data_IF_447987986188
#
_entry.id   IF_447987986188
#
_cell.length_a   1.000
_cell.length_b   1.000
_cell.length_c   1.000
_cell.angle_alpha   90.00
_cell.angle_beta   90.00
_cell.angle_gamma   90.00
#
_symmetry.space_group_name_H-M   'P 1'
#
loop_
_entity.id
_entity.type
_entity.pdbx_description
1 polymer ?
#
# COMPACT_ATOMS: atom_id res chain seq x y z
N UNK A 1 -28.55 -6.62 -10.15
CA UNK A 1 -26.66 -6.44 -10.07
C UNK A 1 -26.43 -6.28 -8.92
N UNK A 2 -26.08 -7.55 -8.28
CA UNK A 2 -25.21 -7.12 -7.34
C UNK A 2 -23.64 -6.80 -7.14
N UNK A 3 -23.56 -5.89 -6.44
CA UNK A 3 -21.99 -5.68 -6.58
C UNK A 3 -21.56 -5.99 -5.30
N UNK A 4 -21.09 -6.98 -5.57
CA UNK A 4 -19.87 -8.07 -4.92
C UNK A 4 -18.40 -7.13 -4.48
N UNK A 5 -17.86 -7.00 -3.51
CA UNK A 5 -16.56 -6.69 -3.56
C UNK A 5 -15.85 -7.24 -2.87
N UNK A 6 -14.20 -7.15 -2.84
CA UNK A 6 -13.16 -7.41 -2.24
C UNK A 6 -12.85 -6.36 -1.63
N UNK A 7 -12.84 -6.48 -0.27
CA UNK A 7 -11.72 -6.21 0.92
C UNK A 7 -10.79 -6.58 0.96
N UNK A 8 -9.76 -6.16 0.74
CA UNK A 8 -7.78 -6.86 0.66
C UNK A 8 -6.90 -5.97 1.66
N UNK A 9 -6.97 -6.57 2.91
CA UNK A 9 -6.27 -5.83 3.92
C UNK A 9 -4.55 -6.45 3.66
N UNK A 10 -3.38 -5.51 3.57
CA UNK A 10 -2.50 -5.63 3.07
C UNK A 10 -1.50 -5.56 4.34
N UNK A 11 -0.65 -6.06 4.73
CA UNK A 11 0.32 -6.11 5.78
C UNK A 11 1.66 -6.88 5.43
N UNK A 12 2.88 -6.52 5.60
CA UNK A 12 3.31 -6.33 6.62
C UNK A 12 4.09 -4.82 6.69
N UNK A 13 4.59 -3.94 7.06
CA UNK A 13 5.87 -2.85 7.32
C UNK A 13 6.80 -3.42 8.36
N UNK A 14 6.63 -4.64 9.27
CA UNK A 14 7.32 -5.30 9.50
C UNK A 14 7.59 -7.13 9.06
N UNK A 15 8.40 -7.26 9.20
CA UNK A 15 8.94 -8.75 8.78
C UNK A 15 8.70 -9.33 10.00
N UNK A 16 7.95 -9.79 10.74
CA UNK A 16 7.48 -10.67 11.66
C UNK A 16 8.08 -10.42 13.03
N UNK A 17 7.41 -9.55 13.65
CA UNK A 17 7.07 -9.60 15.51
C UNK A 17 5.68 -8.82 15.69
N UNK A 18 5.20 -9.17 16.70
CA UNK A 18 3.79 -8.80 17.33
C UNK A 18 4.20 -7.48 17.42
N UNK A 19 2.75 -6.49 17.20
CA UNK A 19 2.52 -4.98 17.79
C UNK A 19 3.37 -4.35 18.42
N UNK A 20 4.28 -3.38 18.12
CA UNK A 20 4.84 -2.46 18.40
C UNK A 20 4.49 -1.10 17.89
N UNK A 21 3.49 -0.42 18.68
CA UNK A 21 3.61 0.96 17.78
C UNK A 21 4.52 2.51 17.82
N UNK A 22 5.51 1.94 18.09
CA UNK A 22 6.57 2.74 18.00
C UNK A 22 8.15 2.33 18.04
N UNK A 23 8.60 2.84 16.92
CA UNK A 23 9.74 2.39 15.80
C UNK A 23 9.99 3.39 14.91
N UNK A 24 11.01 3.60 14.08
CA UNK A 24 10.91 3.96 13.33
C UNK A 24 10.70 2.98 11.99
N UNK A 25 10.47 3.30 10.53
CA UNK A 25 10.22 2.31 9.57
C UNK A 25 11.15 1.45 9.17
N UNK A 26 11.81 0.19 8.30
CA UNK A 26 13.25 -0.26 8.62
C UNK A 26 13.47 0.10 7.10
N UNK A 27 14.79 0.38 7.08
CA UNK A 27 15.13 0.48 5.49
C UNK A 27 15.43 -0.73 4.94
N UNK A 28 15.31 -1.26 3.68
CA UNK A 28 15.73 -2.31 3.12
C UNK A 28 15.84 -1.89 2.01
N UNK A 29 16.69 -2.75 1.17
CA UNK A 29 16.96 -2.95 -0.47
C UNK A 29 16.42 -2.20 -1.22
N UNK A 30 14.81 -2.68 -0.99
CA UNK A 30 13.50 -2.21 -1.57
C UNK A 30 12.94 -0.90 -1.46
N UNK A 31 13.23 -0.23 0.13
CA UNK A 31 12.69 1.04 0.90
C UNK A 31 13.40 2.33 0.92
N UNK A 32 15.43 2.26 0.66
CA UNK A 32 15.59 2.85 0.56
C UNK A 32 16.08 4.04 -0.41
N UNK A 33 15.87 5.06 -0.28
CA UNK A 33 15.99 6.21 -1.11
C UNK A 33 17.40 6.41 -1.61
N UNK A 34 17.71 5.94 -2.92
CA UNK A 34 18.86 6.43 -3.02
C UNK A 34 19.35 8.18 -3.55
N UNK A 35 18.21 8.78 -4.28
CA UNK A 35 18.42 9.87 -5.05
C UNK A 35 17.54 10.90 -4.25
N UNK A 36 18.44 11.88 -3.83
CA UNK A 36 18.16 13.20 -3.03
C UNK A 36 17.58 12.51 -1.61
N UNK A 37 18.40 11.30 -1.17
CA UNK A 37 17.90 10.61 0.28
C UNK A 37 17.75 11.48 1.32
N UNK A 38 17.93 12.76 1.74
CA UNK A 38 17.91 13.73 2.67
C UNK A 38 16.27 13.86 2.83
N UNK A 39 15.64 14.03 1.59
CA UNK A 39 13.91 13.77 1.59
C UNK A 39 13.09 12.80 2.44
N UNK A 40 13.97 11.27 2.84
CA UNK A 40 13.49 10.23 2.78
C UNK A 40 13.23 10.17 4.35
N UNK A 41 12.00 10.31 5.12
CA UNK A 41 12.03 10.06 6.49
C UNK A 41 11.56 8.87 6.55
N UNK A 42 12.09 8.36 7.75
CA UNK A 42 12.02 6.56 8.52
C UNK A 42 10.60 6.99 9.98
N UNK A 43 10.19 7.90 10.19
CA UNK A 43 9.19 8.60 10.90
C UNK A 43 7.72 7.93 10.44
N UNK A 44 7.42 6.74 11.66
CA UNK A 44 6.21 6.13 11.09
C UNK A 44 4.97 6.76 11.47
N UNK A 45 4.93 8.27 11.90
CA UNK A 45 3.70 9.35 12.10
C UNK A 45 3.85 9.94 10.88
N UNK A 46 5.11 10.10 9.96
CA UNK A 46 5.15 10.98 8.99
C UNK A 46 4.27 10.07 8.14
N UNK A 47 4.26 9.05 7.90
CA UNK A 47 4.02 7.76 6.73
C UNK A 47 2.42 7.83 7.16
N UNK A 48 1.84 7.57 8.39
CA UNK A 48 0.63 7.63 8.56
C UNK A 48 -0.25 9.52 8.76
N UNK A 49 0.60 10.33 8.68
CA UNK A 49 -0.03 11.40 8.40
C UNK A 49 0.00 11.33 6.76
N UNK A 50 0.63 11.01 5.98
CA UNK A 50 0.78 11.05 3.98
C UNK A 50 -0.37 10.11 3.88
N UNK A 51 -0.97 8.52 4.74
CA UNK A 51 -1.62 7.88 4.46
C UNK A 51 -3.17 8.29 5.20
N UNK A 52 -3.29 8.68 5.77
CA UNK A 52 -4.59 9.79 6.67
C UNK A 52 -5.32 10.62 6.05
N UNK A 53 -4.25 11.81 4.98
CA UNK A 53 -4.99 12.29 4.18
C UNK A 53 -4.93 12.34 2.81
N UNK A 54 -4.53 10.94 2.40
CA UNK A 54 -4.67 10.34 1.20
C UNK A 54 -6.08 10.03 0.79
N UNK A 55 -6.47 10.08 -0.40
CA UNK A 55 -7.96 9.72 -0.51
C UNK A 55 -7.69 8.93 -1.99
N UNK A 56 -6.92 8.27 -2.39
CA UNK A 56 -6.03 7.38 -3.29
C UNK A 56 -4.65 6.84 -3.57
N UNK A 57 -4.53 5.74 -3.97
CA UNK A 57 -3.75 5.41 -4.56
C UNK A 57 -3.32 4.95 -5.76
N UNK A 58 -2.10 4.90 -6.41
CA UNK A 58 -1.69 4.28 -7.53
C UNK A 58 -1.23 2.69 -7.02
N UNK A 59 -2.09 1.63 -7.18
CA UNK A 59 -1.64 0.52 -6.75
C UNK A 59 -0.91 -0.12 -8.11
N UNK A 60 -0.03 -0.67 -7.91
CA UNK A 60 0.87 -1.83 -9.51
C UNK A 60 1.10 -3.23 -8.77
N UNK A 61 0.98 -4.22 -9.96
CA UNK A 61 1.27 -5.39 -10.15
C UNK A 61 1.90 -5.84 -11.17
N UNK A 62 2.60 -6.85 -10.84
CA UNK A 62 2.83 -7.38 -12.61
C UNK A 62 1.83 -8.15 -12.96
N UNK A 63 1.38 -8.01 -14.29
CA UNK A 63 -0.05 -9.09 -14.73
C UNK A 63 0.44 -9.76 -16.35
N UNK A 64 0.81 -10.77 -16.55
CA UNK A 64 0.96 -11.43 -17.61
C UNK A 64 2.85 -10.51 -18.15
N UNK A 65 3.61 -10.67 -16.84
CA UNK A 65 4.84 -9.93 -17.35
C UNK A 65 4.92 -8.70 -17.69
N UNK A 66 3.70 -7.56 -17.72
CA UNK A 66 4.07 -6.24 -18.13
C UNK A 66 3.02 -5.74 -16.61
N UNK A 67 3.62 -4.77 -16.02
CA UNK A 67 3.45 -3.67 -14.97
C UNK A 67 1.89 -3.48 -15.61
N UNK A 68 1.03 -2.97 -14.07
CA UNK A 68 -0.22 -2.59 -14.63
C UNK A 68 -0.29 -1.86 -13.20
N UNK A 69 -0.93 -0.51 -13.30
CA UNK A 69 -1.08 0.42 -12.54
C UNK A 69 -2.43 1.27 -12.34
N UNK A 70 -3.38 1.06 -11.72
CA UNK A 70 -4.71 1.62 -11.20
C UNK A 70 -4.74 2.64 -10.55
N UNK A 71 -5.59 3.49 -10.42
CA UNK A 71 -5.96 4.34 -9.20
C UNK A 71 -6.97 3.87 -8.73
N UNK A 72 -7.14 3.73 -7.06
CA UNK A 72 -7.59 2.87 -6.20
C UNK A 72 -7.98 3.69 -4.81
N UNK A 73 -9.07 4.24 -4.68
CA UNK A 73 -9.24 4.13 -3.17
C UNK A 73 -8.94 3.37 -2.17
N UNK A 74 -8.35 3.89 -1.12
CA UNK A 74 -8.31 3.40 -0.03
C UNK A 74 -8.34 3.59 1.30
N UNK A 75 -8.29 3.20 2.59
CA UNK A 75 -8.32 3.75 3.63
C UNK A 75 -7.31 2.94 4.71
N UNK A 76 -6.49 3.86 5.44
CA UNK A 76 -5.53 3.32 6.63
C UNK A 76 -6.84 2.69 7.84
N UNK A 77 -6.00 1.34 7.99
CA UNK A 77 -6.81 0.96 9.38
C UNK A 77 -5.69 0.55 10.34
N UNK A 78 -5.27 0.99 11.14
CA UNK A 78 -4.25 0.96 11.83
C UNK A 78 -2.97 0.85 11.14
N UNK A 79 -2.13 -0.53 11.14
CA UNK A 79 -1.08 -0.75 10.24
C UNK A 79 -1.65 -1.49 9.09
N UNK A 80 -2.89 -1.18 8.89
CA UNK A 80 -3.07 -1.85 7.68
C UNK A 80 -3.67 -0.59 6.42
N UNK A 81 -3.33 -1.23 5.36
CA UNK A 81 -4.31 -0.38 4.18
C UNK A 81 -5.33 -1.69 3.30
N UNK A 82 -6.44 -0.73 3.20
CA UNK A 82 -7.59 -1.58 2.38
C UNK A 82 -7.71 -0.90 1.51
N UNK A 83 -7.90 -1.60 0.73
CA UNK A 83 -8.25 -1.32 -0.96
C UNK A 83 -9.66 -2.26 -1.01
N UNK A 84 -10.54 -1.51 -1.87
CA UNK A 84 -11.82 -2.24 -2.37
C UNK A 84 -12.20 -2.12 -3.62
N UNK A 85 -12.77 -3.12 -4.24
CA UNK A 85 -13.09 -3.16 -5.85
C UNK A 85 -13.56 -4.62 -6.21
N UNK A 86 -14.12 -4.46 -7.26
CA UNK A 86 -15.50 -5.71 -7.92
C UNK A 86 -14.63 -6.84 -8.00
N UNK A 87 -15.78 -7.42 -7.51
CA UNK A 87 -15.52 -9.48 -7.51
C UNK A 87 -15.00 -9.78 -8.96
N UNK A 88 -15.65 -8.93 -9.90
CA UNK A 88 -15.96 -9.21 -11.48
C UNK A 88 -14.23 -8.92 -12.00
N UNK A 89 -13.57 -8.06 -10.73
CA UNK A 89 -12.42 -7.35 -11.66
C UNK A 89 -10.81 -8.27 -11.59
N UNK A 90 -10.62 -8.39 -12.36
CA UNK A 90 -9.37 -9.62 -12.42
C UNK A 90 -8.13 -9.07 -11.61
N UNK A 91 -7.61 -7.98 -12.39
CA UNK A 91 -6.83 -6.60 -10.91
C UNK A 91 -7.12 -6.71 -9.65
N UNK A 92 -8.01 -7.00 -9.13
CA UNK A 92 -8.74 -7.38 -7.55
C UNK A 92 -8.72 -8.57 -7.20
N UNK A 93 -9.15 -9.88 -8.27
CA UNK A 93 -9.17 -10.87 -8.20
C UNK A 93 -7.37 -11.14 -7.45
N UNK A 94 -6.69 -10.94 -8.99
CA UNK A 94 -5.06 -11.07 -8.87
C UNK A 94 -4.46 -10.45 -7.54
N UNK A 95 -5.03 -8.98 -7.13
CA UNK A 95 -4.60 -8.78 -5.26
C UNK A 95 -5.29 -9.71 -4.18
N UNK A 96 -7.07 -9.99 -4.10
CA UNK A 96 -7.10 -11.15 -3.55
C UNK A 96 -6.52 -12.40 -3.43
N UNK A 97 -5.99 -12.55 -4.40
CA UNK A 97 -5.13 -13.85 -4.92
C UNK A 97 -3.40 -14.14 -3.88
N UNK A 98 -2.84 -12.67 -3.39
CA UNK A 98 -2.14 -12.18 -2.71
C UNK A 98 -0.22 -11.85 -3.63
N UNK A 99 -0.77 -11.42 -4.88
CA UNK A 99 0.40 -11.23 -6.09
C UNK A 99 0.70 -9.89 -5.34
N UNK A 100 2.47 -9.79 -5.41
CA UNK A 100 3.40 -8.67 -4.97
C UNK A 100 3.14 -7.45 -5.54
N UNK A 101 2.69 -6.41 -5.02
CA UNK A 101 2.25 -5.42 -5.39
C UNK A 101 3.12 -3.98 -4.48
N UNK A 102 3.03 -2.57 -5.29
CA UNK A 102 3.50 -1.64 -4.94
C UNK A 102 2.47 -0.82 -4.31
N UNK A 103 1.95 0.07 -3.60
CA UNK A 103 0.89 1.27 -3.51
C UNK A 103 1.87 2.32 -3.41
N UNK A 104 1.31 3.40 -4.07
CA UNK A 104 1.90 4.77 -4.35
C UNK A 104 0.86 5.66 -3.49
N UNK A 105 1.01 6.45 -2.82
CA UNK A 105 0.07 7.58 -1.82
C UNK A 105 1.07 9.16 -2.28
N UNK A 106 0.46 9.78 -2.53
CA UNK A 106 0.68 11.43 -2.45
C UNK A 106 -0.20 12.42 -2.09
N UNK A 107 0.02 12.93 -1.04
CA UNK A 107 -0.45 14.05 -0.24
C UNK A 107 0.14 15.39 -1.08
N UNK A 108 -0.85 15.92 -0.69
CA UNK A 108 -0.54 17.76 -1.84
C UNK A 108 0.79 18.32 0.11
N UNK A 109 0.08 17.96 0.78
CA UNK A 109 0.84 18.78 2.25
C UNK A 109 0.70 19.81 2.86
#
# INVERSE_FOLDING_TARGET
>A
MKLVYYMVRFVSFDDGMETKAEGALPLTEQTQVRRLAHYQTTERSALYSVLDEGLAANVAIVRDSLPVALPVGFARDGDSILLHGSTGSDFFRRLAAGVPLCITVVSDG
#
